data_IF_085666099928
#
_entry.id   IF_085666099928
#
_cell.length_a   1.000
_cell.length_b   1.000
_cell.length_c   1.000
_cell.angle_alpha   90.00
_cell.angle_beta   90.00
_cell.angle_gamma   90.00
#
_symmetry.space_group_name_H-M   'P 1'
#
loop_
_entity.id
_entity.type
_entity.pdbx_description
1 polymer ?
#
# COMPACT_ATOMS: atom_id res chain seq x y z
N UNK A 1 15.34 -28.34 4.72
CA UNK A 1 14.62 -26.82 5.60
C UNK A 1 14.51 -25.86 4.29
N UNK A 2 13.28 -25.76 4.03
CA UNK A 2 12.90 -24.46 3.18
C UNK A 2 13.22 -23.21 3.67
N UNK A 3 13.81 -22.48 3.42
CA UNK A 3 13.81 -21.61 3.95
C UNK A 3 12.43 -20.62 3.86
N UNK A 4 11.92 -20.01 5.12
CA UNK A 4 10.68 -19.59 5.40
C UNK A 4 10.67 -18.27 4.22
N UNK A 5 9.81 -17.78 3.62
CA UNK A 5 9.91 -16.39 2.99
C UNK A 5 9.83 -15.60 3.80
N UNK A 6 11.04 -14.47 3.93
CA UNK A 6 11.20 -13.66 4.73
C UNK A 6 10.25 -12.66 4.82
N UNK A 7 9.64 -12.72 5.40
CA UNK A 7 8.33 -11.79 5.76
C UNK A 7 8.99 -11.11 6.73
N UNK A 8 9.68 -9.68 5.56
CA UNK A 8 10.02 -8.62 6.19
C UNK A 8 8.47 -8.00 6.38
N UNK A 9 8.84 -7.45 7.48
CA UNK A 9 7.95 -6.02 7.86
C UNK A 9 7.12 -5.54 6.91
N UNK A 10 6.36 -5.66 6.39
CA UNK A 10 5.72 -3.78 5.38
C UNK A 10 6.16 -2.39 6.22
N UNK A 11 6.83 -1.99 5.07
CA UNK A 11 7.68 -0.43 5.43
C UNK A 11 6.76 0.76 5.37
N UNK A 12 5.11 0.38 4.83
CA UNK A 12 4.58 1.17 4.89
C UNK A 12 2.93 1.05 5.55
N UNK A 13 2.10 1.80 5.92
CA UNK A 13 0.73 0.88 6.39
C UNK A 13 0.00 2.35 5.45
N UNK A 14 -1.79 2.19 5.59
CA UNK A 14 -2.52 2.93 5.65
C UNK A 14 -2.52 4.46 6.01
N UNK A 15 -2.20 4.99 6.07
CA UNK A 15 -2.65 6.56 7.09
C UNK A 15 -3.73 6.48 8.27
N UNK A 16 -3.96 7.28 8.93
CA UNK A 16 -4.89 7.36 9.92
C UNK A 16 -6.52 7.89 9.47
N UNK A 17 -7.30 6.92 9.44
CA UNK A 17 -8.52 7.21 9.08
C UNK A 17 -8.74 6.68 7.49
N UNK A 18 -7.46 6.02 7.11
CA UNK A 18 -7.68 5.58 5.74
C UNK A 18 -8.35 4.28 5.82
N UNK A 19 -8.88 3.71 4.88
CA UNK A 19 -9.41 2.46 4.38
C UNK A 19 -8.85 1.49 3.29
N UNK A 20 -8.42 0.69 2.73
CA UNK A 20 -8.40 -0.02 1.43
C UNK A 20 -9.23 -1.16 0.99
N UNK A 21 -10.46 -0.86 0.38
CA UNK A 21 -10.86 -1.95 0.35
C UNK A 21 -10.75 -2.41 -1.58
N UNK A 22 -10.46 -4.17 -1.83
CA UNK A 22 -10.41 -4.77 -3.25
C UNK A 22 -11.76 -4.72 -4.02
N UNK A 23 -11.61 -4.48 -4.98
CA UNK A 23 -12.96 -4.44 -5.82
C UNK A 23 -13.05 -6.00 -6.27
N UNK A 24 -14.29 -6.39 -6.58
CA UNK A 24 -14.44 -7.34 -7.20
C UNK A 24 -13.64 -7.90 -8.92
N UNK A 25 -14.10 -7.18 -9.84
CA UNK A 25 -14.04 -6.91 -11.15
C UNK A 25 -12.27 -6.54 -11.55
N UNK A 26 -11.58 -6.97 -10.43
CA UNK A 26 -9.82 -6.00 -10.38
C UNK A 26 -10.17 -4.69 -9.50
N UNK A 27 -8.85 -3.78 -9.64
CA UNK A 27 -8.51 -2.85 -8.45
C UNK A 27 -9.46 -2.66 -6.85
N UNK A 28 -9.09 -1.43 -6.96
CA UNK A 28 -9.19 -1.21 -5.56
C UNK A 28 -9.81 0.10 -4.97
N UNK A 29 -10.11 0.63 -3.68
CA UNK A 29 -10.62 2.15 -3.62
C UNK A 29 -10.17 2.19 -2.37
N UNK A 30 -9.23 3.41 -2.44
CA UNK A 30 -8.62 3.62 -0.68
C UNK A 30 -9.58 5.12 -0.78
N UNK A 31 -10.42 5.02 0.61
CA UNK A 31 -10.88 5.91 1.27
C UNK A 31 -10.47 6.96 2.66
N UNK A 32 -10.69 7.97 2.57
CA UNK A 32 -10.23 8.51 3.61
C UNK A 32 -11.71 9.31 4.24
N UNK A 33 -12.15 8.61 5.69
CA UNK A 33 -13.28 8.81 6.46
C UNK A 33 -13.25 10.29 6.97
N UNK A 34 -11.87 10.90 7.35
CA UNK A 34 -11.92 12.11 7.99
C UNK A 34 -12.25 13.38 7.08
N UNK A 35 -11.51 13.16 5.56
CA UNK A 35 -11.85 14.23 4.37
C UNK A 35 -12.79 14.02 3.37
N UNK A 36 -13.88 12.63 3.41
CA UNK A 36 -14.40 12.30 2.48
C UNK A 36 -13.47 12.04 1.29
N UNK A 37 -12.22 12.16 1.40
CA UNK A 37 -11.83 11.61 -0.29
C UNK A 37 -12.02 10.17 -0.58
N UNK A 38 -12.00 9.90 -2.24
CA UNK A 38 -11.66 8.42 -2.36
C UNK A 38 -10.69 8.90 -3.50
N UNK A 39 -9.95 7.10 -3.88
CA UNK A 39 -9.32 7.73 -5.06
C UNK A 39 -9.43 6.44 -5.56
N UNK A 40 -9.63 6.58 -6.51
CA UNK A 40 -9.79 4.86 -7.38
C UNK A 40 -8.32 4.10 -7.80
N UNK A 41 -7.61 2.62 -7.78
CA UNK A 41 -6.64 2.26 -8.09
C UNK A 41 -7.63 1.43 -9.54
N UNK A 42 -6.53 1.41 -10.82
CA UNK A 42 -6.68 0.16 -11.26
C UNK A 42 -6.21 -1.19 -10.70
N UNK A 43 -5.96 -2.25 -11.81
CA UNK A 43 -5.79 -3.19 -11.79
C UNK A 43 -4.32 -3.62 -11.11
N UNK A 44 -3.39 -2.52 -11.55
CA UNK A 44 -1.82 -2.28 -11.35
C UNK A 44 -1.59 -1.44 -9.80
N UNK A 45 -2.67 -0.62 -9.85
CA UNK A 45 -1.96 0.36 -8.41
C UNK A 45 -2.81 -0.33 -7.46
N UNK A 46 -3.40 -1.19 -7.58
CA UNK A 46 -4.28 -2.37 -6.71
C UNK A 46 -3.41 -3.14 -5.93
N UNK A 47 -2.11 -3.79 -7.43
CA UNK A 47 -1.26 -4.52 -6.66
C UNK A 47 -0.01 -3.85 -6.13
N UNK A 48 0.37 -2.67 -6.41
CA UNK A 48 1.19 -1.92 -5.89
C UNK A 48 0.98 -1.19 -4.63
N UNK A 49 -0.35 -1.35 -4.12
CA UNK A 49 -0.60 -1.15 -2.40
C UNK A 49 -0.99 -2.58 -1.74
N UNK A 50 -1.04 -3.46 -2.65
CA UNK A 50 -1.37 -4.86 -2.14
C UNK A 50 0.57 -5.19 -1.44
N UNK A 51 1.56 -5.05 -2.28
CA UNK A 51 2.74 -5.01 -2.01
C UNK A 51 3.30 -4.29 -1.08
N UNK A 52 3.11 -2.69 -0.65
CA UNK A 52 3.50 -2.01 0.43
C UNK A 52 2.84 -2.04 1.35
N UNK A 53 1.65 -3.10 1.41
CA UNK A 53 1.02 -2.86 2.64
C UNK A 53 1.17 -4.59 3.24
N UNK A 54 1.90 -5.46 2.34
CA UNK A 54 2.18 -6.91 2.72
C UNK A 54 3.84 -6.64 2.79
N UNK A 55 4.82 -5.67 2.42
CA UNK A 55 5.89 -5.92 2.57
C UNK A 55 6.31 -7.21 1.55
N UNK A 56 5.19 -8.32 0.59
CA UNK A 56 5.54 -9.14 0.21
C UNK A 56 5.42 -8.95 -1.34
N UNK A 57 6.29 -8.85 -2.48
CA UNK A 57 6.29 -8.40 -4.06
C UNK A 57 7.64 -8.68 -4.50
N UNK A 58 7.86 -9.04 -5.72
CA UNK A 58 8.87 -8.91 -6.79
C UNK A 58 9.54 -7.40 -6.38
N UNK A 59 11.46 -7.76 -6.43
CA UNK A 59 11.57 -6.43 -6.31
C UNK A 59 11.25 -5.23 -6.90
N UNK A 60 10.82 -4.58 -5.89
CA UNK A 60 9.92 -3.23 -6.24
C UNK A 60 10.98 -2.11 -7.20
N UNK A 61 10.55 -2.11 -8.29
CA UNK A 61 11.45 -0.86 -9.40
C UNK A 61 10.71 0.28 -8.87
N UNK A 62 11.84 1.02 -10.05
CA UNK A 62 11.58 2.65 -10.21
C UNK A 62 9.82 2.98 -9.38
N UNK A 63 9.07 2.45 -10.41
CA UNK A 63 8.00 2.66 -10.59
C UNK A 63 6.78 2.60 -8.81
N UNK A 64 7.26 1.63 -8.33
CA UNK A 64 6.84 1.04 -7.10
C UNK A 64 6.78 2.03 -6.14
N UNK A 65 8.02 2.26 -6.37
CA UNK A 65 8.78 3.84 -4.78
C UNK A 65 8.18 5.12 -5.32
N UNK A 66 8.24 5.62 -6.84
CA UNK A 66 7.25 6.61 -7.24
C UNK A 66 5.84 6.47 -6.87
N UNK A 67 5.04 5.51 -7.19
CA UNK A 67 3.95 5.60 -6.80
C UNK A 67 3.53 5.36 -5.28
N UNK A 68 4.66 4.74 -4.24
CA UNK A 68 4.48 5.04 -3.24
C UNK A 68 4.36 6.49 -2.53
N UNK A 69 5.51 7.00 -3.10
CA UNK A 69 6.27 8.50 -2.80
C UNK A 69 5.10 9.44 -2.80
N UNK A 70 4.12 9.00 -4.20
CA UNK A 70 2.79 9.95 -4.20
C UNK A 70 1.67 9.33 -3.47
N UNK A 71 1.49 8.32 -2.84
CA UNK A 71 0.63 7.84 -1.61
C UNK A 71 1.17 8.73 -0.43
N UNK A 72 2.29 8.25 -0.21
CA UNK A 72 2.51 9.22 1.35
C UNK A 72 2.10 10.93 0.88
N UNK A 73 2.49 11.47 -0.49
CA UNK A 73 2.40 12.61 -0.16
C UNK A 73 1.04 13.41 -0.26
N UNK A 74 0.05 12.37 -0.38
CA UNK A 74 -0.97 12.83 -0.16
C UNK A 74 -1.65 12.24 0.80
N UNK A 75 -1.46 11.56 2.13
CA UNK A 75 -1.73 11.62 2.72
C UNK A 75 -2.50 10.12 3.02
N UNK A 76 -2.30 8.99 1.92
CA UNK A 76 -2.84 8.13 1.91
C UNK A 76 -2.17 6.82 2.58
N UNK A 77 -0.97 7.05 2.57
CA UNK A 77 0.26 5.79 3.01
C UNK A 77 0.75 6.71 4.23
N UNK A 78 1.15 6.11 5.36
CA UNK A 78 2.39 6.70 6.60
C UNK A 78 3.54 5.74 6.40
N UNK A 79 4.71 6.13 6.45
CA UNK A 79 5.74 5.07 6.96
C UNK A 79 5.70 4.06 8.20
N UNK A 80 5.61 2.88 8.37
CA UNK A 80 5.58 1.54 9.32
C UNK A 80 7.07 2.42 10.46
N UNK A 81 6.31 3.16 11.45
CA UNK A 81 7.35 3.61 12.79
C UNK A 81 7.81 1.92 12.83
N UNK A 82 8.91 1.98 12.62
CA UNK A 82 10.05 0.66 13.26
C UNK A 82 10.26 1.19 14.59
N UNK A 83 9.40 0.44 15.76
CA UNK A 83 9.83 0.43 17.08
C UNK A 83 11.23 -0.13 17.60
N UNK A 84 11.98 0.17 17.10
CA UNK A 84 13.51 0.00 18.02
C UNK A 84 13.59 -0.31 19.57
#
# INVERSE_FOLDING_TARGET
MAADPMTTAPAFALAPGVSFARLPFGGGVLVNATTLAVAECDQQHRQYVDVLLTGVGPDAGHELRRFAGDLVRQGWLAFHERND
#
